data_IF_950152395059
#
_entry.id   IF_950152395059
#
_cell.length_a   1.000
_cell.length_b   1.000
_cell.length_c   1.000
_cell.angle_alpha   90.00
_cell.angle_beta   90.00
_cell.angle_gamma   90.00
#
_symmetry.space_group_name_H-M   'P 1'
#
loop_
_entity.id
_entity.type
_entity.pdbx_description
1 polymer ?
#
# COMPACT_ATOMS: atom_id res chain seq x y z
N UNK A 1 2.90 -6.51 1.74
CA UNK A 1 2.32 -7.53 1.68
C UNK A 1 2.34 -8.26 3.40
N UNK A 2 0.78 -8.79 3.38
CA UNK A 2 0.62 -8.89 4.99
C UNK A 2 -0.22 -10.37 4.76
N UNK A 3 0.17 -11.49 5.52
CA UNK A 3 -0.56 -12.67 5.90
C UNK A 3 -2.36 -12.41 6.24
N UNK A 4 -2.06 -10.82 6.77
CA UNK A 4 -4.00 -11.08 6.99
C UNK A 4 -4.39 -10.04 5.78
N UNK A 5 -3.94 -9.79 4.66
CA UNK A 5 -4.46 -8.87 3.99
C UNK A 5 -4.09 -9.69 2.57
N UNK A 6 -2.90 -9.43 1.77
CA UNK A 6 -2.57 -10.42 0.18
C UNK A 6 -2.67 -11.92 0.37
N UNK A 7 -1.70 -12.24 1.21
CA UNK A 7 -2.24 -13.89 1.54
C UNK A 7 -3.85 -14.01 2.07
N UNK A 8 -4.55 -13.28 2.49
CA UNK A 8 -6.19 -14.09 2.77
C UNK A 8 -7.00 -13.79 1.46
N UNK A 9 -6.19 -12.87 1.06
CA UNK A 9 -7.04 -12.45 -0.97
C UNK A 9 -6.38 -13.90 -1.70
N UNK A 10 -5.08 -14.38 -2.22
CA UNK A 10 -4.75 -15.16 -2.45
C UNK A 10 -5.61 -16.47 -2.08
N UNK A 11 -5.50 -16.81 -1.03
CA UNK A 11 -6.07 -17.96 0.08
C UNK A 11 -7.75 -17.93 -0.84
N UNK A 12 -8.80 -17.54 -1.18
CA UNK A 12 -9.70 -17.01 -0.90
C UNK A 12 -9.82 -17.94 -3.17
N UNK A 13 -8.84 -17.01 -3.52
CA UNK A 13 -8.54 -17.42 -5.10
C UNK A 13 -7.94 -18.48 -4.97
N UNK A 14 -7.48 -19.13 -4.32
CA UNK A 14 -6.85 -20.99 -4.62
C UNK A 14 -7.54 -21.34 -4.18
N UNK A 15 -8.53 -21.20 -3.15
CA UNK A 15 -9.90 -22.37 -2.54
C UNK A 15 -11.03 -22.32 -4.10
N UNK A 16 -10.94 -21.06 -4.41
CA UNK A 16 -12.00 -21.03 -5.70
C UNK A 16 -11.06 -22.07 -7.07
N UNK A 17 -9.90 -21.78 -7.13
CA UNK A 17 -9.34 -22.90 -8.54
C UNK A 17 -9.24 -24.39 -7.77
N UNK A 18 -8.99 -24.37 -6.82
CA UNK A 18 -9.10 -25.74 -6.28
C UNK A 18 -10.22 -26.65 -6.53
N UNK A 19 -11.46 -26.28 -6.97
CA UNK A 19 -12.79 -26.76 -7.49
C UNK A 19 -12.83 -26.81 -8.93
N UNK A 20 -11.86 -26.05 -9.73
CA UNK A 20 -12.14 -26.06 -10.75
C UNK A 20 -11.20 -27.34 -11.57
N UNK A 21 -11.58 -28.33 -11.91
CA UNK A 21 -11.13 -29.26 -13.56
C UNK A 21 -10.18 -28.75 -14.52
N UNK A 22 -9.95 -27.70 -14.74
CA UNK A 22 -9.39 -27.15 -15.71
C UNK A 22 -9.01 -25.62 -14.92
N UNK A 23 -7.94 -25.85 -14.81
CA UNK A 23 -7.36 -24.84 -13.93
C UNK A 23 -6.19 -24.14 -14.59
N UNK A 24 -6.85 -22.61 -14.61
CA UNK A 24 -6.17 -21.63 -15.39
C UNK A 24 -4.46 -21.53 -15.22
N UNK A 25 -3.71 -20.76 -16.19
CA UNK A 25 -2.75 -20.72 -15.09
C UNK A 25 -2.77 -19.15 -14.60
N UNK A 26 -2.03 -19.03 -13.33
CA UNK A 26 -2.30 -17.48 -12.55
C UNK A 26 -0.65 -17.17 -12.59
N UNK A 27 -0.71 -15.59 -12.37
CA UNK A 27 0.29 -14.97 -11.68
C UNK A 27 -0.37 -14.17 -10.64
N UNK A 28 0.57 -14.16 -9.35
CA UNK A 28 0.58 -12.83 -8.41
C UNK A 28 1.03 -12.15 -8.28
N UNK A 29 1.37 -10.92 -7.88
CA UNK A 29 2.21 -10.02 -7.60
C UNK A 29 1.93 -10.00 -6.04
N UNK A 30 3.27 -10.63 -5.23
CA UNK A 30 3.20 -10.64 -3.52
C UNK A 30 3.85 -9.12 -3.14
N UNK A 31 4.33 -8.40 -3.59
CA UNK A 31 4.40 -7.23 -3.05
C UNK A 31 4.68 -5.88 -4.38
N UNK A 32 4.75 -4.53 -4.36
CA UNK A 32 5.14 -3.77 -4.84
C UNK A 32 5.79 -2.39 -4.14
N UNK A 33 5.97 -3.37 -2.96
CA UNK A 33 6.45 -1.94 -1.58
C UNK A 33 7.83 -1.14 -2.11
N UNK A 34 8.32 -1.72 -2.77
CA UNK A 34 10.01 -0.97 -3.20
C UNK A 34 10.08 -0.93 -4.40
N UNK A 35 8.81 -0.69 -5.04
CA UNK A 35 8.82 -0.67 -6.89
C UNK A 35 8.89 0.84 -6.97
N UNK A 36 9.83 1.58 -7.67
CA UNK A 36 10.82 2.58 -7.75
C UNK A 36 9.34 4.07 -8.53
N UNK A 37 8.54 3.15 -9.38
CA UNK A 37 7.36 3.80 -9.97
C UNK A 37 6.85 4.02 -8.49
N UNK A 38 6.54 3.40 -7.61
CA UNK A 38 5.46 3.61 -7.01
C UNK A 38 6.35 4.85 -5.57
N UNK A 39 7.24 4.57 -5.30
CA UNK A 39 8.09 5.45 -4.08
C UNK A 39 8.30 6.82 -4.85
N UNK A 40 8.26 7.07 -6.31
CA UNK A 40 7.75 7.70 -7.12
C UNK A 40 7.15 8.76 -7.01
N UNK A 41 5.40 8.40 -6.97
CA UNK A 41 4.53 8.43 -6.73
C UNK A 41 4.18 9.06 -5.61
N UNK A 42 4.44 8.56 -4.41
CA UNK A 42 4.46 8.83 -3.34
C UNK A 42 5.19 10.05 -3.00
N UNK A 43 6.53 10.11 -3.13
CA UNK A 43 7.40 11.23 -2.94
C UNK A 43 6.81 12.73 -3.99
N UNK A 44 6.23 12.36 -4.59
CA UNK A 44 5.54 13.44 -5.39
C UNK A 44 4.21 14.28 -5.58
N UNK A 45 3.42 13.20 -4.78
CA UNK A 45 2.30 13.68 -3.95
C UNK A 45 3.04 14.40 -2.30
N UNK A 46 3.37 14.14 -2.25
CA UNK A 46 4.73 15.12 -0.98
C UNK A 46 4.86 16.02 -1.06
N UNK A 47 5.57 16.36 -2.38
CA UNK A 47 6.22 17.34 -2.77
C UNK A 47 5.43 17.82 -3.22
N UNK A 48 3.84 17.76 -4.26
CA UNK A 48 2.90 18.85 -4.22
C UNK A 48 2.30 19.09 -3.36
N UNK A 49 1.92 18.37 -2.52
CA UNK A 49 1.60 19.21 -0.86
C UNK A 49 2.64 19.87 -0.22
N UNK A 50 4.06 19.83 -0.30
CA UNK A 50 4.62 20.95 0.56
C UNK A 50 4.90 22.36 -0.52
N UNK A 51 4.59 21.93 -1.99
CA UNK A 51 4.90 23.26 -2.93
C UNK A 51 3.54 23.92 -2.48
N UNK A 52 2.76 23.92 -1.99
CA UNK A 52 1.30 24.95 -1.78
C UNK A 52 1.61 25.02 0.01
N UNK A 53 1.99 24.44 0.51
CA UNK A 53 1.95 24.25 2.02
C UNK A 53 3.18 24.69 2.54
N UNK A 54 4.03 24.59 2.17
CA UNK A 54 5.27 24.71 2.56
C UNK A 54 5.57 23.10 3.57
N UNK A 55 6.91 23.17 4.20
CA UNK A 55 7.70 22.16 4.45
C UNK A 55 7.39 21.62 6.21
N UNK A 56 7.06 20.77 6.47
CA UNK A 56 6.70 20.27 8.27
C UNK A 56 7.75 20.75 8.92
N UNK A 57 7.60 20.50 9.72
CA UNK A 57 8.79 20.16 11.01
C UNK A 57 9.33 18.85 11.01
N UNK A 58 7.75 17.71 10.78
CA UNK A 58 8.00 16.18 10.63
C UNK A 58 7.08 15.71 9.56
N UNK A 59 7.37 14.93 8.65
CA UNK A 59 6.76 14.06 8.50
C UNK A 59 6.47 12.73 8.91
N UNK A 60 5.33 12.65 9.71
CA UNK A 60 4.50 11.22 9.86
C UNK A 60 4.54 10.52 9.05
N UNK A 61 4.51 9.40 8.54
CA UNK A 61 4.69 7.87 8.36
C UNK A 61 3.94 6.95 8.37
N UNK A 62 2.44 6.85 8.33
CA UNK A 62 1.86 5.79 9.62
C UNK A 62 0.99 4.93 8.46
N UNK A 63 1.51 3.39 8.99
CA UNK A 63 0.98 2.47 8.39
C UNK A 63 -0.28 1.43 9.58
N UNK A 64 -1.13 0.66 8.66
CA UNK A 64 -2.04 0.07 9.62
C UNK A 64 -1.01 -1.35 9.98
N UNK A 65 -1.30 -0.88 11.77
CA UNK A 65 -0.77 -1.50 12.28
C UNK A 65 -1.01 -3.26 12.23
N UNK A 66 -0.37 -4.00 12.69
CA UNK A 66 -0.32 -5.21 12.86
C UNK A 66 -0.14 -6.32 14.14
N UNK A 67 -0.46 -7.22 14.68
CA UNK A 67 -0.20 -8.10 15.61
C UNK A 67 1.51 -8.00 15.99
N UNK A 68 2.29 -8.12 16.95
CA UNK A 68 3.51 -8.09 17.15
C UNK A 68 3.61 -9.56 16.61
N UNK A 69 3.02 -10.55 16.73
CA UNK A 69 2.89 -12.16 16.27
C UNK A 69 2.99 -12.01 15.02
N UNK A 70 2.44 -11.24 14.46
CA UNK A 70 2.87 -11.64 12.81
C UNK A 70 3.88 -11.65 12.04
N UNK A 71 4.37 -10.90 12.97
CA UNK A 71 6.39 -10.69 12.38
C UNK A 71 7.05 -11.35 13.18
N UNK A 72 6.82 -12.16 14.27
CA UNK A 72 7.19 -13.31 14.76
C UNK A 72 6.74 -14.15 14.17
N UNK A 73 6.11 -14.65 13.46
CA UNK A 73 5.91 -15.88 12.50
C UNK A 73 6.32 -15.73 11.10
N UNK A 74 7.25 -15.04 10.66
CA UNK A 74 7.76 -14.74 9.60
C UNK A 74 6.74 -13.55 8.38
N UNK A 75 5.75 -12.51 8.52
CA UNK A 75 5.17 -11.62 8.05
C UNK A 75 6.10 -10.82 8.11
N UNK A 76 6.56 -10.36 6.32
CA UNK A 76 7.73 -9.42 6.39
C UNK A 76 6.83 -7.81 6.05
N UNK A 77 5.54 -8.02 6.45
CA UNK A 77 4.96 -6.74 6.31
C UNK A 77 5.58 -5.33 7.23
N UNK A 78 6.17 -5.78 8.46
CA UNK A 78 6.64 -4.74 9.15
C UNK A 78 8.33 -4.33 8.53
N UNK A 79 9.15 -5.19 7.90
CA UNK A 79 10.08 -4.79 7.40
C UNK A 79 10.05 -4.60 5.87
N UNK A 80 8.86 -4.32 5.42
CA UNK A 80 8.07 -3.81 3.84
C UNK A 80 7.94 -2.25 3.89
N UNK A 81 7.15 -2.44 5.24
CA UNK A 81 6.99 -0.57 5.57
C UNK A 81 8.39 0.16 5.83
N UNK A 82 8.97 -0.30 6.64
CA UNK A 82 10.48 0.22 7.10
C UNK A 82 11.06 0.72 5.77
N UNK A 83 11.25 -0.43 4.85
CA UNK A 83 11.75 -0.58 3.41
C UNK A 83 11.17 0.93 2.73
N UNK A 84 9.76 0.53 2.75
CA UNK A 84 9.12 1.85 1.76
C UNK A 84 9.32 3.02 2.77
N UNK A 85 8.88 3.29 3.91
CA UNK A 85 9.25 4.22 4.78
C UNK A 85 10.77 4.84 4.69
N UNK A 86 11.74 3.96 4.73
CA UNK A 86 13.00 4.71 4.06
C UNK A 86 13.32 5.56 2.73
N UNK A 87 12.77 4.30 1.77
CA UNK A 87 13.13 4.73 -0.08
C UNK A 87 12.17 6.13 0.35
N UNK A 88 11.17 6.43 0.42
CA UNK A 88 10.67 7.82 0.48
C UNK A 88 11.01 8.59 1.20
N UNK A 89 11.49 8.44 2.34
CA UNK A 89 12.58 9.36 2.79
C UNK A 89 13.54 9.98 1.83
N UNK A 90 14.63 8.92 1.21
CA UNK A 90 15.38 8.96 1.30
C UNK A 90 15.17 9.79 -0.34
N UNK A 91 13.77 9.43 -1.12
CA UNK A 91 14.04 10.03 -2.17
C UNK A 91 13.11 11.23 -2.16
N UNK A 92 12.81 11.85 -0.93
CA UNK A 92 12.39 13.63 -0.42
C UNK A 92 13.61 13.75 0.40
N UNK A 93 14.75 13.44 0.02
CA UNK A 93 16.05 14.35 0.93
C UNK A 93 15.59 14.70 2.21
N UNK A 94 15.28 13.75 3.21
CA UNK A 94 15.15 13.99 4.68
C UNK A 94 15.87 13.67 5.36
N UNK A 95 16.24 14.04 6.42
CA UNK A 95 16.89 13.44 7.78
C UNK A 95 16.32 12.84 8.36
N UNK A 96 16.94 11.71 9.26
CA UNK A 96 16.22 10.82 10.00
C UNK A 96 15.56 11.42 11.13
N UNK A 97 15.84 12.86 11.57
CA UNK A 97 15.18 13.67 12.30
C UNK A 97 14.14 14.50 12.01
N UNK A 98 13.79 14.12 10.57
CA UNK A 98 12.39 14.68 9.94
C UNK A 98 11.50 14.36 9.52
N UNK A 99 11.66 12.46 10.06
CA UNK A 99 10.56 11.53 9.61
C UNK A 99 10.81 10.65 10.62
N UNK A 100 8.99 10.48 10.92
CA UNK A 100 8.75 9.21 11.71
C UNK A 100 8.26 7.81 11.05
N UNK A 101 8.45 7.04 11.19
CA UNK A 101 7.32 5.77 11.03
C UNK A 101 6.53 5.07 11.73
N UNK A 102 5.27 5.09 11.79
CA UNK A 102 4.35 5.17 12.91
C UNK A 102 3.33 3.66 12.08
N UNK A 103 2.56 3.31 13.59
CA UNK A 103 1.34 2.05 13.05
C UNK A 103 0.29 2.27 13.73
N UNK A 104 -1.20 2.41 12.95
CA UNK A 104 -2.13 2.91 13.59
C UNK A 104 -2.87 1.60 13.51
N UNK A 105 -4.34 2.02 13.87
CA UNK A 105 -5.85 1.24 14.04
C UNK A 105 -5.24 -0.19 14.77
N UNK A 106 -5.08 -0.11 16.25
CA UNK A 106 -4.77 -1.36 16.92
C UNK A 106 -5.79 -1.64 17.56
N UNK A 107 -6.31 -2.71 17.52
CA UNK A 107 -7.86 -3.51 18.38
C UNK A 107 -7.10 -4.92 19.65
N UNK A 108 -7.91 -4.66 20.51
CA UNK A 108 -7.42 -5.62 21.50
C UNK A 108 -6.47 -5.67 22.82
N UNK A 109 -6.29 -6.53 23.17
CA UNK A 109 -5.35 -6.46 23.97
C UNK A 109 -3.66 -7.13 23.80
N UNK A 110 -3.87 -7.56 22.53
CA UNK A 110 -2.33 -8.37 21.90
C UNK A 110 -1.36 -7.17 21.87
N UNK A 111 -0.15 -7.64 21.99
CA UNK A 111 1.07 -6.52 21.40
C UNK A 111 1.26 -6.46 20.00
N UNK A 112 0.99 -4.82 19.72
CA UNK A 112 0.83 -4.74 18.26
C UNK A 112 2.10 -3.70 17.36
N UNK A 113 2.56 -3.90 16.80
CA UNK A 113 4.01 -3.19 16.00
C UNK A 113 3.56 -1.90 16.66
N UNK A 114 5.24 -1.19 16.62
CA UNK A 114 5.80 -0.02 17.62
C UNK A 114 6.36 0.83 16.94
N UNK A 115 6.18 2.20 16.36
CA UNK A 115 5.75 3.13 17.66
C UNK A 115 3.91 3.59 17.05
N UNK A 116 3.23 3.91 18.22
CA UNK A 116 2.07 3.68 17.94
C UNK A 116 1.85 5.64 17.22
N UNK A 117 1.05 5.15 16.21
CA UNK A 117 0.41 6.96 15.49
C UNK A 117 -0.01 7.88 16.37
N UNK A 118 -1.30 7.69 17.11
CA UNK A 118 -1.62 8.06 18.00
C UNK A 118 -0.85 8.89 19.00
N UNK A 119 -0.50 8.01 19.88
CA UNK A 119 0.62 8.47 20.93
C UNK A 119 2.10 8.69 20.32
N UNK A 120 2.57 8.83 19.14
CA UNK A 120 3.59 9.24 18.58
C UNK A 120 3.36 11.10 18.34
N UNK A 121 2.26 10.98 18.10
CA UNK A 121 1.42 12.86 17.70
C UNK A 121 1.10 13.36 18.95
N UNK A 122 0.69 12.54 20.25
CA UNK A 122 0.19 13.17 21.51
C UNK A 122 1.72 13.87 22.04
N UNK A 123 3.06 12.66 21.64
CA UNK A 123 4.23 13.27 22.28
C UNK A 123 4.71 14.34 20.98
N UNK A 124 4.66 14.14 20.08
CA UNK A 124 4.86 15.59 19.31
C UNK A 124 4.48 16.67 19.69
N UNK A 125 2.98 16.76 19.96
CA UNK A 125 2.41 18.11 20.34
C UNK A 125 2.70 18.43 21.42
N UNK A 126 3.64 17.69 22.72
CA UNK A 126 3.51 17.88 24.39
C UNK A 126 5.29 18.25 23.96
N UNK A 127 5.67 18.43 22.69
CA UNK A 127 6.69 18.77 22.70
C UNK A 127 6.65 19.93 22.17
N UNK A 128 5.84 20.50 21.85
CA UNK A 128 5.51 21.70 21.16
C UNK A 128 5.79 21.76 19.34
N UNK A 129 5.83 20.46 18.73
CA UNK A 129 5.99 20.44 17.40
C UNK A 129 5.34 21.67 16.69
N UNK A 130 5.40 22.06 16.18
CA UNK A 130 4.28 23.36 14.97
C UNK A 130 3.50 22.52 14.36
N UNK A 131 4.30 21.86 12.85
CA UNK A 131 3.62 21.48 12.32
C UNK A 131 4.24 19.59 12.03
N UNK A 132 2.82 19.01 11.95
CA UNK A 132 3.18 17.42 11.21
C UNK A 132 2.52 17.40 9.59
N UNK A 133 2.71 17.24 8.98
CA UNK A 133 2.09 16.54 7.94
C UNK A 133 2.47 14.76 7.96
N UNK A 134 1.10 13.89 7.73
CA UNK A 134 0.84 12.79 8.11
C UNK A 134 0.13 12.07 6.28
N UNK A 135 0.99 10.94 6.25
CA UNK A 135 0.88 9.97 5.33
C UNK A 135 0.54 8.70 5.48
N UNK A 136 -0.31 8.66 4.66
CA UNK A 136 -0.32 6.91 4.96
C UNK A 136 0.02 5.56 3.81
N UNK A 137 1.20 5.61 3.79
CA UNK A 137 1.42 4.64 2.32
C UNK A 137 1.36 3.10 2.58
N UNK A 138 0.88 2.71 3.79
CA UNK A 138 0.23 1.17 3.92
C UNK A 138 -1.05 1.55 2.73
N UNK A 139 -2.06 2.46 2.26
CA UNK A 139 -2.72 2.81 1.31
C UNK A 139 -2.68 3.40 0.49
N UNK A 140 -3.28 2.61 -0.81
CA UNK A 140 -3.25 3.61 -2.40
C UNK A 140 -4.77 4.69 -2.53
N UNK A 141 -5.60 4.26 -1.93
CA UNK A 141 -6.71 4.95 -1.61
C UNK A 141 -7.32 5.12 -0.24
N UNK A 142 -7.95 6.71 -0.19
CA UNK A 142 -8.39 6.78 1.23
C UNK A 142 -9.63 6.18 1.58
N UNK A 143 -9.47 5.75 2.73
CA UNK A 143 -10.74 4.86 3.37
C UNK A 143 -11.02 5.59 4.64
N UNK A 144 -11.73 4.79 5.60
CA UNK A 144 -11.85 4.98 6.83
C UNK A 144 -11.30 5.33 7.94
N UNK A 145 -9.73 4.45 7.77
CA UNK A 145 -8.62 4.40 8.67
C UNK A 145 -8.08 5.63 8.53
N UNK A 146 -8.13 6.27 7.07
CA UNK A 146 -7.14 7.49 6.74
C UNK A 146 -7.91 9.18 7.13
N UNK A 147 -9.35 9.07 6.18
CA UNK A 147 -10.01 10.27 6.96
C UNK A 147 -10.72 10.13 8.19
N UNK A 148 -10.99 9.87 8.75
CA UNK A 148 -11.55 9.11 9.98
C UNK A 148 -10.70 8.79 10.78
N UNK A 149 -9.78 8.31 11.02
CA UNK A 149 -8.76 7.86 12.00
C UNK A 149 -7.64 8.83 12.09
N UNK A 150 -7.12 8.78 11.13
CA UNK A 150 -6.32 9.81 10.81
C UNK A 150 -6.04 11.36 11.10
N UNK A 151 -7.22 11.48 9.98
CA UNK A 151 -7.16 13.48 9.58
C UNK A 151 -8.08 13.70 11.01
N UNK A 152 -8.93 12.92 11.56
CA UNK A 152 -9.69 13.48 12.48
C UNK A 152 -9.08 13.33 13.47
N UNK A 153 -9.10 11.91 14.52
CA UNK A 153 -9.04 11.59 15.46
C UNK A 153 -7.41 11.83 16.08
N UNK A 154 -6.41 11.38 15.25
CA UNK A 154 -5.09 11.77 15.35
C UNK A 154 -5.04 13.58 15.36
N UNK A 155 -5.05 14.16 14.30
CA UNK A 155 -5.37 15.47 14.11
C UNK A 155 -5.90 15.82 15.60
N UNK A 156 -7.06 15.57 16.08
CA UNK A 156 -7.49 15.98 17.60
C UNK A 156 -6.29 15.54 18.65
N UNK A 157 -5.97 14.90 18.73
CA UNK A 157 -4.92 14.33 19.66
C UNK A 157 -3.92 15.09 19.96
N UNK A 158 -3.17 15.71 18.27
CA UNK A 158 -1.82 16.38 18.44
C UNK A 158 -1.85 17.54 18.63
N UNK A 159 -3.01 18.35 17.75
CA UNK A 159 -3.44 19.50 18.76
C UNK A 159 -3.98 19.76 19.78
N UNK A 160 -4.55 18.98 20.41
CA UNK A 160 -5.31 18.85 21.86
C UNK A 160 -3.78 18.51 23.26
N UNK A 161 -2.75 18.38 22.90
CA UNK A 161 -1.19 18.02 23.07
C UNK A 161 -0.74 18.81 23.09
N UNK A 162 -0.82 20.42 22.12
CA UNK A 162 -0.04 21.54 22.36
C UNK A 162 0.30 21.72 20.94
N UNK A 163 0.47 20.64 19.91
CA UNK A 163 0.67 20.82 18.20
C UNK A 163 -0.46 21.88 17.74
N UNK A 164 0.71 22.75 16.84
CA UNK A 164 -0.45 24.05 16.09
C UNK A 164 -0.75 22.99 15.15
N UNK A 165 -0.10 22.88 13.69
CA UNK A 165 -0.60 22.62 12.63
C UNK A 165 -0.27 20.99 12.40
N UNK A 166 -1.57 20.40 11.59
CA UNK A 166 -1.64 19.08 11.49
C UNK A 166 -2.47 18.98 10.15
N UNK A 167 -1.73 18.22 9.06
CA UNK A 167 -2.03 18.07 7.81
C UNK A 167 -2.16 16.93 7.23
N UNK A 168 -3.56 16.40 7.10
CA UNK A 168 -3.45 14.84 6.40
C UNK A 168 -2.77 15.19 4.80
N UNK A 169 -1.86 14.53 4.54
CA UNK A 169 -1.60 13.94 2.78
C UNK A 169 -2.28 13.10 2.14
N UNK A 170 -3.64 13.46 1.72
CA UNK A 170 -4.14 12.30 0.52
C UNK A 170 -3.48 11.18 0.02
N UNK A 171 -4.04 9.91 0.13
CA UNK A 171 -3.68 8.46 -0.40
C UNK A 171 -3.46 8.84 -1.81
N UNK A 172 -2.76 8.13 -3.20
CA UNK A 172 -2.53 8.35 -4.13
C UNK A 172 -3.75 7.97 -5.08
N UNK A 173 -4.67 7.53 -4.58
CA UNK A 173 -6.07 7.60 -5.28
C UNK A 173 -6.12 7.47 -7.05
N UNK A 174 -6.81 8.06 -7.60
CA UNK A 174 -6.57 8.49 -9.44
C UNK A 174 -5.31 9.09 -9.50
N UNK A 175 -4.45 9.21 -8.68
CA UNK A 175 -3.09 10.25 -9.37
C UNK A 175 -2.35 9.36 -10.84
N UNK A 176 -2.30 10.26 -12.01
CA UNK A 176 -1.75 9.43 -12.89
C UNK A 176 -0.75 8.91 -13.02
N UNK A 177 0.50 9.04 -12.18
CA UNK A 177 1.66 8.72 -12.03
C UNK A 177 1.69 7.13 -11.62
N UNK A 178 0.62 7.51 -10.31
CA UNK A 178 0.45 5.91 -9.81
C UNK A 178 0.20 4.85 -10.62
N UNK A 179 -1.23 5.27 -11.45
CA UNK A 179 -1.87 4.30 -11.89
C UNK A 179 -0.80 3.62 -13.14
N UNK A 180 -0.33 5.09 -13.70
CA UNK A 180 1.25 4.54 -14.42
C UNK A 180 1.82 3.23 -14.20
N UNK A 181 2.84 3.67 -12.98
CA UNK A 181 3.57 2.72 -12.16
C UNK A 181 2.72 1.40 -11.93
N UNK A 182 1.42 1.41 -11.46
CA UNK A 182 0.31 0.23 -11.28
C UNK A 182 0.94 -0.80 -12.71
N UNK A 183 0.40 -0.28 -13.80
CA UNK A 183 0.19 -0.30 -15.32
C UNK A 183 1.56 -1.12 -15.26
N UNK A 184 3.25 -0.49 -15.25
CA UNK A 184 4.40 -0.63 -15.39
C UNK A 184 4.88 -2.52 -14.77
N UNK A 185 4.01 -2.10 -13.53
CA UNK A 185 4.22 -3.46 -12.08
C UNK A 185 3.31 -4.50 -13.03
N UNK A 186 2.31 -4.33 -13.24
CA UNK A 186 1.75 -5.52 -13.70
C UNK A 186 2.24 -6.07 -15.37
N UNK A 187 2.49 -5.06 -16.01
CA UNK A 187 3.08 -5.84 -17.37
C UNK A 187 4.21 -5.83 -17.25
N UNK A 188 4.95 -5.90 -16.41
CA UNK A 188 6.37 -6.68 -16.02
C UNK A 188 6.02 -8.07 -15.72
N UNK A 189 4.90 -8.10 -14.64
CA UNK A 189 4.68 -9.30 -14.34
C UNK A 189 4.00 -10.06 -15.52
N UNK A 190 3.54 -9.60 -16.14
CA UNK A 190 2.95 -10.33 -17.38
C UNK A 190 4.25 -10.28 -18.66
N UNK A 191 5.22 -10.47 -18.67
CA UNK A 191 5.95 -10.60 -19.56
C UNK A 191 6.07 -12.01 -19.86
N UNK A 192 6.28 -12.33 -21.32
CA UNK A 192 5.92 -14.00 -21.57
C UNK A 192 4.63 -14.57 -21.82
N UNK A 193 3.43 -13.48 -21.45
CA UNK A 193 2.11 -13.87 -21.55
C UNK A 193 1.47 -13.34 -22.48
N UNK A 194 1.65 -12.10 -22.61
CA UNK A 194 1.30 -11.23 -23.50
C UNK A 194 2.04 -11.20 -24.79
N UNK A 195 0.86 -11.40 -25.97
CA UNK A 195 1.04 -12.36 -27.23
C UNK A 195 0.96 -10.32 -28.09
N UNK A 196 1.51 -10.90 -29.59
CA UNK A 196 2.14 -9.54 -29.90
C UNK A 196 0.83 -9.29 -30.84
N UNK A 197 0.02 -10.53 -30.85
CA UNK A 197 -1.57 -10.67 -31.93
C UNK A 197 -2.41 -11.33 -30.68
N UNK A 198 -3.09 -10.52 -30.55
CA UNK A 198 -4.54 -11.35 -29.84
C UNK A 198 -5.60 -11.57 -30.84
N UNK A 199 -5.68 -10.82 -31.59
CA UNK A 199 -6.92 -11.37 -32.82
C UNK A 199 -6.36 -12.67 -33.65
N UNK A 200 -5.24 -12.91 -33.73
CA UNK A 200 -4.98 -14.30 -34.42
C UNK A 200 -4.87 -15.40 -32.83
N UNK A 201 -4.70 -14.78 -31.78
CA UNK A 201 -4.77 -15.88 -30.70
C UNK A 201 -6.38 -16.14 -30.47
N UNK A 202 -7.38 -15.20 -30.43
CA UNK A 202 -8.70 -15.64 -30.29
C UNK A 202 -9.06 -16.39 -31.66
N UNK A 203 -9.07 -16.27 -32.95
CA UNK A 203 -8.91 -16.70 -33.93
C UNK A 203 -8.73 -18.10 -33.78
N UNK A 204 -7.47 -18.61 -33.18
CA UNK A 204 -6.51 -20.06 -33.23
C UNK A 204 -7.59 -20.84 -32.15
N UNK A 205 -7.99 -20.14 -30.96
CA UNK A 205 -8.74 -20.39 -29.93
C UNK A 205 -10.22 -20.98 -30.75
N UNK A 206 -10.85 -20.62 -30.86
CA UNK A 206 -11.42 -20.31 -31.45
C UNK A 206 -12.34 -21.99 -32.51
N UNK A 207 -11.10 -21.97 -33.29
CA UNK A 207 -11.04 -22.78 -34.06
C UNK A 207 -10.36 -24.20 -33.41
N UNK A 208 -9.84 -23.93 -32.05
CA UNK A 208 -9.63 -25.40 -31.64
C UNK A 208 -11.02 -25.56 -30.96
N UNK A 209 -11.27 -24.83 -30.02
CA UNK A 209 -12.83 -25.15 -29.42
C UNK A 209 -13.80 -25.74 -30.78
N UNK A 210 -14.39 -25.57 -31.80
CA UNK A 210 -14.77 -25.83 -32.91
C UNK A 210 -14.42 -27.56 -32.89
N UNK A 211 -12.95 -27.64 -33.23
CA UNK A 211 -12.28 -29.10 -33.58
C UNK A 211 -13.06 -30.01 -32.26
N UNK A 212 -12.27 -29.59 -30.48
CA UNK A 212 -12.99 -30.06 -30.09
C UNK A 212 -14.06 -30.63 -29.75
N UNK A 213 -15.17 -29.79 -29.54
CA UNK A 213 -16.45 -30.06 -29.77
C UNK A 213 -16.91 -31.28 -30.40
N UNK A 214 -16.53 -31.17 -32.06
CA UNK A 214 -16.53 -31.73 -32.93
C UNK A 214 -15.89 -33.29 -32.67
N UNK A 215 -15.01 -33.42 -31.40
CA UNK A 215 -14.44 -34.94 -31.08
C UNK A 215 -15.23 -35.28 -30.04
N UNK A 216 -16.42 -34.77 -29.54
CA UNK A 216 -17.33 -34.71 -28.08
C UNK A 216 -16.93 -34.16 -26.82
N UNK A 217 -16.12 -32.75 -26.44
CA UNK A 217 -15.99 -31.99 -26.00
C UNK A 217 -17.35 -31.71 -25.43
N UNK A 218 -17.83 -31.06 -24.57
CA UNK A 218 -18.64 -30.73 -23.88
C UNK A 218 -18.73 -28.80 -24.39
N UNK A 219 -17.71 -28.40 -24.44
CA UNK A 219 -17.81 -27.03 -24.40
C UNK A 219 -16.09 -26.89 -24.49
#
# INVERSE_FOLDING_TARGET
YAASATASALDAVFAALEKSRNMPALRSIKHYHDHAGYIAALAQNVNDYWMQNGRPDKLVMSFHGVPRFSLDKGDPYHCECQKTGRLLAEQLGLKPEQFLLTFQSRFGRAEWLKPYTQATLEELGKKGTQRVDVICPGFVADCLETLEEIAMECRAAFISCGGKTFNYIPCLNERPDWIRALADIALANLQGWLCEDPAQLKQAAELSRTRAVGLGAKN
#
